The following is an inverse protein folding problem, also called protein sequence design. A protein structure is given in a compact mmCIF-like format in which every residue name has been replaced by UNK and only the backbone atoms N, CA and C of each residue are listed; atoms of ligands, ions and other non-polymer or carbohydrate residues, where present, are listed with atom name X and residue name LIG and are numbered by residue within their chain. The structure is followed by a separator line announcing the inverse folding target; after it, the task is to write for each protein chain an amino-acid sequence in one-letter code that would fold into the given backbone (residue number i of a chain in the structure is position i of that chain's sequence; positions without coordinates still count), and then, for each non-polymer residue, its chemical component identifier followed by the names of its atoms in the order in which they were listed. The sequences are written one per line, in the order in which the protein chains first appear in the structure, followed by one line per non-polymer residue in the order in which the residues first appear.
data_IF_818610944163
#
_entry.id   IF_818610944163
#
_cell.length_a   1.000
_cell.length_b   1.000
_cell.length_c   1.000
_cell.angle_alpha   90.00
_cell.angle_beta   90.00
_cell.angle_gamma   90.00
#
_symmetry.space_group_name_H-M   'P 1'
#
loop_
_entity.id
_entity.type
_entity.pdbx_description
1 polymer ?
#
# COMPACT_ATOMS: atom_id res chain seq x y z
N UNK A 1 -26.88 -28.34 20.58
CA UNK A 1 -26.08 -29.22 19.67
C UNK A 1 -25.33 -28.39 19.29
N UNK A 2 -24.09 -28.53 19.66
CA UNK A 2 -22.89 -27.47 19.25
C UNK A 2 -22.72 -27.58 17.92
N UNK A 3 -22.82 -26.27 16.66
CA UNK A 3 -22.02 -26.26 15.81
C UNK A 3 -20.65 -26.25 15.85
N UNK A 4 -19.62 -26.78 15.05
CA UNK A 4 -18.51 -26.12 15.48
C UNK A 4 -17.56 -25.34 14.37
N UNK A 5 -17.03 -23.99 15.39
CA UNK A 5 -16.23 -23.59 14.58
C UNK A 5 -15.96 -24.39 13.08
N UNK A 6 -16.15 -23.89 12.01
CA UNK A 6 -15.43 -24.20 10.62
C UNK A 6 -14.01 -23.17 10.81
N UNK A 7 -13.13 -23.83 11.57
CA UNK A 7 -11.32 -23.51 10.99
C UNK A 7 -11.61 -22.95 9.56
N UNK A 8 -10.93 -21.75 9.27
CA UNK A 8 -10.75 -22.08 7.96
C UNK A 8 -9.52 -22.32 7.69
N UNK A 9 -9.54 -23.88 7.08
CA UNK A 9 -8.24 -24.81 7.04
C UNK A 9 -7.26 -23.96 6.15
N UNK A 10 -6.51 -23.28 6.12
CA UNK A 10 -5.71 -23.21 5.61
C UNK A 10 -4.71 -24.06 5.03
N UNK A 11 -4.92 -25.08 4.21
CA UNK A 11 -3.74 -26.19 3.51
C UNK A 11 -3.03 -25.57 3.56
N UNK A 12 -1.98 -26.32 4.76
CA UNK A 12 -0.55 -25.46 4.96
C UNK A 12 0.16 -26.42 3.34
N UNK A 13 -0.14 -25.58 2.10
CA UNK A 13 0.91 -25.92 1.22
C UNK A 13 2.30 -25.73 1.79
N UNK A 14 2.93 -26.70 1.53
CA UNK A 14 4.36 -27.07 2.22
C UNK A 14 5.72 -26.44 1.85
N UNK A 15 5.96 -25.31 2.28
CA UNK A 15 7.31 -24.44 1.82
C UNK A 15 8.54 -25.41 1.34
N UNK A 16 8.67 -26.27 0.53
CA UNK A 16 9.33 -27.31 0.15
C UNK A 16 10.60 -26.63 -1.25
N UNK A 17 11.02 -27.11 -1.14
CA UNK A 17 12.63 -26.20 -1.77
C UNK A 17 12.10 -25.52 -3.50
N UNK A 18 11.56 -27.13 -3.65
CA UNK A 18 10.90 -26.82 -4.81
C UNK A 18 10.01 -25.76 -5.81
N UNK A 19 8.85 -25.53 -4.55
CA UNK A 19 7.51 -24.52 -4.73
C UNK A 19 8.71 -23.32 -4.02
N UNK A 20 9.29 -22.83 -3.00
CA UNK A 20 10.17 -21.86 -3.10
C UNK A 20 11.19 -21.18 -3.97
N UNK A 21 11.79 -22.71 -5.02
CA UNK A 21 12.50 -21.58 -6.26
C UNK A 21 11.47 -21.24 -7.14
N UNK A 22 10.43 -22.20 -7.77
CA UNK A 22 9.13 -21.58 -8.33
C UNK A 22 8.92 -19.84 -7.87
N UNK A 23 8.33 -19.56 -6.59
CA UNK A 23 8.47 -18.32 -5.94
C UNK A 23 9.10 -17.51 -6.16
N UNK A 24 10.39 -18.03 -6.14
CA UNK A 24 11.87 -17.06 -6.57
C UNK A 24 12.21 -16.64 -7.86
N UNK A 25 11.51 -17.54 -8.70
CA UNK A 25 11.74 -17.10 -10.39
C UNK A 25 10.76 -16.43 -10.40
N UNK A 26 9.10 -17.01 -9.95
CA UNK A 26 8.21 -15.42 -10.05
C UNK A 26 8.47 -13.88 -9.95
N UNK A 27 9.26 -13.82 -8.70
CA UNK A 27 10.07 -12.73 -7.71
C UNK A 27 10.72 -11.92 -8.89
N UNK A 28 12.03 -12.67 -9.40
CA UNK A 28 12.76 -12.62 -10.56
C UNK A 28 11.97 -11.67 -11.48
N UNK A 29 10.89 -12.83 -12.61
CA UNK A 29 10.17 -11.98 -13.43
C UNK A 29 9.07 -10.77 -12.90
N UNK A 30 8.96 -10.50 -11.90
CA UNK A 30 8.11 -9.43 -11.32
C UNK A 30 9.07 -8.34 -11.08
N UNK A 31 10.15 -8.64 -10.62
CA UNK A 31 11.40 -7.62 -10.48
C UNK A 31 12.08 -7.14 -11.80
N UNK A 32 12.07 -7.83 -12.88
CA UNK A 32 13.06 -7.54 -14.56
C UNK A 32 11.28 -6.73 -14.84
N UNK A 33 10.09 -7.08 -14.56
CA UNK A 33 9.44 -6.39 -15.20
C UNK A 33 9.37 -4.73 -14.97
N UNK A 34 8.94 -4.80 -13.36
CA UNK A 34 9.63 -3.54 -13.04
C UNK A 34 10.66 -2.35 -13.22
N UNK A 35 12.33 -3.21 -13.82
CA UNK A 35 13.19 -2.70 -14.22
C UNK A 35 12.71 -2.48 -15.68
N UNK A 36 12.49 -3.16 -16.48
CA UNK A 36 12.15 -3.01 -17.93
C UNK A 36 11.60 -1.71 -18.01
N UNK A 37 9.85 -1.37 -16.83
CA UNK A 37 9.07 0.17 -16.79
C UNK A 37 9.69 0.97 -17.04
N UNK A 38 10.47 0.86 -15.44
CA UNK A 38 11.44 2.07 -15.06
C UNK A 38 12.57 2.79 -16.05
N UNK A 39 12.79 1.88 -16.90
CA UNK A 39 13.62 1.99 -18.01
C UNK A 39 13.20 2.74 -19.27
N UNK A 40 12.30 2.21 -19.47
CA UNK A 40 11.12 3.35 -20.71
C UNK A 40 10.60 4.35 -20.05
N UNK A 41 10.97 4.99 -18.37
CA UNK A 41 10.31 6.22 -18.15
C UNK A 41 11.74 6.69 -17.01
N UNK A 42 12.84 7.48 -17.76
CA UNK A 42 14.51 7.52 -16.90
C UNK A 42 14.06 8.75 -16.21
N UNK A 43 12.64 9.53 -15.93
CA UNK A 43 12.85 10.78 -15.44
C UNK A 43 11.84 10.01 -14.07
N UNK A 44 11.92 9.40 -13.68
CA UNK A 44 11.39 8.69 -12.97
C UNK A 44 12.77 7.85 -11.90
N UNK A 45 13.61 7.09 -13.04
CA UNK A 45 14.83 6.91 -12.36
C UNK A 45 15.62 7.59 -11.84
N UNK A 46 15.49 9.23 -11.48
CA UNK A 46 17.07 9.52 -11.01
C UNK A 46 16.75 9.68 -9.68
N UNK A 47 18.44 9.69 -9.53
CA UNK A 47 18.35 9.40 -7.92
C UNK A 47 18.01 10.84 -6.82
N UNK A 48 16.69 10.17 -5.96
CA UNK A 48 16.89 11.19 -5.05
C UNK A 48 17.03 10.78 -3.53
N UNK A 49 17.31 11.74 -2.29
CA UNK A 49 17.11 11.33 -1.22
C UNK A 49 15.96 10.34 -0.84
N UNK A 50 15.42 9.33 -0.23
CA UNK A 50 14.17 8.32 0.15
C UNK A 50 15.08 8.15 1.09
N UNK A 51 14.33 8.96 2.53
CA UNK A 51 13.79 8.71 3.73
C UNK A 51 12.99 7.36 4.23
N UNK A 52 13.64 6.30 5.00
CA UNK A 52 12.49 5.45 5.14
C UNK A 52 11.80 5.06 6.90
N UNK A 53 12.81 6.55 7.89
CA UNK A 53 12.18 6.91 9.21
C UNK A 53 11.25 7.93 9.17
N UNK A 54 10.05 7.73 9.16
CA UNK A 54 9.04 8.62 9.08
C UNK A 54 8.46 9.61 10.68
N UNK A 55 9.60 9.23 11.37
CA UNK A 55 8.91 9.57 12.81
C UNK A 55 8.87 10.55 12.67
N UNK A 56 8.00 11.67 13.02
CA UNK A 56 7.62 13.16 13.59
C UNK A 56 8.59 13.60 14.68
N UNK A 57 9.50 12.44 15.51
CA UNK A 57 10.48 12.62 16.54
C UNK A 57 11.79 13.08 15.73
N UNK A 58 11.83 13.21 13.94
CA UNK A 58 13.27 13.41 13.19
C UNK A 58 12.54 15.01 12.63
N UNK A 59 11.26 15.82 12.63
CA UNK A 59 11.21 16.92 12.07
C UNK A 59 11.32 17.76 13.29
N UNK A 60 12.14 18.92 13.56
CA UNK A 60 12.24 19.70 13.82
C UNK A 60 11.59 20.86 13.46
N UNK A 61 10.55 21.77 14.23
CA UNK A 61 9.88 22.88 13.80
C UNK A 61 10.92 24.06 14.69
N UNK A 62 10.55 24.90 14.32
CA UNK A 62 10.76 26.32 14.59
C UNK A 62 9.54 26.76 15.87
N UNK A 63 9.73 26.89 17.03
CA UNK A 63 9.10 27.22 17.59
C UNK A 63 7.60 27.99 17.73
N UNK A 64 8.07 29.24 17.15
CA UNK A 64 7.38 30.40 17.03
C UNK A 64 6.28 30.42 15.42
N UNK A 65 6.67 29.59 14.29
CA UNK A 65 6.63 30.34 12.69
C UNK A 65 5.75 28.36 12.88
N UNK A 66 6.64 27.44 13.87
CA UNK A 66 5.97 26.34 13.20
C UNK A 66 6.22 25.69 12.06
N UNK A 67 6.92 26.25 11.15
CA UNK A 67 7.75 25.68 10.40
C UNK A 67 9.07 24.60 10.16
N UNK A 68 9.51 24.14 9.50
CA UNK A 68 10.13 22.54 9.46
C UNK A 68 11.60 23.45 9.32
N UNK A 69 12.64 23.41 10.48
CA UNK A 69 14.01 23.92 10.85
C UNK A 69 14.83 23.05 10.36
N UNK A 70 14.82 21.39 10.73
CA UNK A 70 15.94 20.63 10.42
C UNK A 70 15.02 19.31 10.15
N UNK A 71 15.62 18.37 9.24
CA UNK A 71 15.33 17.26 9.65
C UNK A 71 16.83 16.62 10.14
N UNK A 72 16.41 15.28 11.42
CA UNK A 72 17.33 14.93 12.06
C UNK A 72 17.00 13.58 11.69
N UNK A 73 17.85 12.83 11.93
CA UNK A 73 18.42 10.88 12.16
C UNK A 73 18.22 10.65 10.52
N UNK A 74 19.51 10.84 10.17
CA UNK A 74 19.54 10.14 8.25
C UNK A 74 20.02 8.75 8.39
N UNK A 75 20.02 8.39 9.22
CA UNK A 75 20.72 6.74 9.70
C UNK A 75 20.05 5.94 7.92
N UNK A 76 18.39 6.06 7.84
CA UNK A 76 17.79 5.27 6.94
C UNK A 76 17.44 6.11 6.15
N UNK A 77 18.34 7.12 5.44
CA UNK A 77 17.87 7.65 4.66
C UNK A 77 19.22 7.15 2.99
N UNK A 78 18.70 6.77 2.52
CA UNK A 78 19.29 6.22 1.17
C UNK A 78 19.22 6.90 -0.65
N UNK A 79 20.10 6.84 -1.37
CA UNK A 79 20.05 7.28 -2.63
C UNK A 79 19.56 6.20 -3.19
N UNK A 80 17.83 6.20 -3.79
CA UNK A 80 17.14 5.42 -4.77
C UNK A 80 16.67 6.40 -5.39
N UNK A 81 15.80 5.65 -6.77
CA UNK A 81 15.43 6.26 -7.94
C UNK A 81 14.14 6.88 -6.90
N UNK A 82 13.43 8.36 -7.83
CA UNK A 82 12.48 9.24 -7.60
C UNK A 82 11.58 8.54 -7.05
N UNK A 83 11.24 7.38 -8.14
CA UNK A 83 9.54 6.83 -7.97
C UNK A 83 9.96 5.76 -6.66
N UNK A 84 10.94 5.27 -5.98
CA UNK A 84 10.51 4.79 -4.83
C UNK A 84 10.64 5.62 -3.41
N UNK A 85 10.45 7.28 -3.93
CA UNK A 85 10.79 8.10 -2.85
C UNK A 85 9.45 8.79 -2.15
N UNK A 86 8.65 8.18 -2.61
CA UNK A 86 7.33 8.88 -2.55
C UNK A 86 6.66 7.65 -2.22
N UNK A 87 6.40 7.46 -0.66
CA UNK A 87 5.39 6.51 -0.12
C UNK A 87 4.15 7.30 1.28
N UNK A 88 3.37 6.33 1.82
CA UNK A 88 2.55 6.92 2.86
C UNK A 88 2.62 6.77 4.41
N UNK A 89 3.34 7.54 5.07
CA UNK A 89 3.88 6.79 6.18
C UNK A 89 2.90 6.36 7.41
N UNK A 90 1.45 7.25 7.66
CA UNK A 90 0.38 6.63 7.88
C UNK A 90 -0.39 5.35 7.40
N UNK A 91 -0.80 5.51 6.48
CA UNK A 91 -0.55 4.03 5.68
C UNK A 91 0.12 2.93 5.79
N UNK A 92 1.30 3.09 6.46
CA UNK A 92 2.27 2.04 6.34
C UNK A 92 2.47 1.28 7.94
N UNK A 93 2.02 2.23 8.46
CA UNK A 93 2.24 1.91 9.82
C UNK A 93 0.66 1.78 10.48
N UNK A 94 -0.18 2.08 10.37
CA UNK A 94 -1.43 1.93 11.22
C UNK A 94 -2.89 1.78 9.96
N UNK A 95 -2.49 1.31 8.65
CA UNK A 95 -3.70 0.64 8.09
C UNK A 95 -4.49 -0.71 8.22
N UNK A 96 -5.40 -0.34 8.19
CA UNK A 96 -6.56 -1.80 8.93
C UNK A 96 -6.99 -2.16 7.58
N UNK A 97 -7.07 -3.76 7.65
CA UNK A 97 -7.98 -4.87 6.69
C UNK A 97 -9.10 -4.72 6.95
N UNK A 98 -9.61 -4.68 8.34
CA UNK A 98 -10.97 -5.15 8.88
C UNK A 98 -11.94 -3.98 8.16
N UNK A 99 -12.97 -4.91 7.89
CA UNK A 99 -14.41 -4.43 7.19
C UNK A 99 -14.24 -3.70 5.53
N UNK A 100 -12.80 -4.28 5.00
CA UNK A 100 -12.65 -3.95 3.58
C UNK A 100 -13.85 -5.23 2.95
N UNK A 101 -14.42 -5.20 1.76
CA UNK A 101 -15.07 -5.95 1.54
C UNK A 101 -13.91 -7.11 0.72
N UNK A 102 -14.29 -8.52 0.45
CA UNK A 102 -13.46 -9.60 0.41
C UNK A 102 -12.86 -9.84 -1.05
N UNK A 103 -14.12 -9.01 -1.94
CA UNK A 103 -13.18 -8.98 -3.49
C UNK A 103 -12.80 -7.44 -4.10
N UNK A 104 -12.85 -6.53 -2.45
CA UNK A 104 -11.93 -5.42 -3.13
C UNK A 104 -10.87 -5.10 -4.07
N UNK A 105 -10.60 -4.47 -4.26
CA UNK A 105 -8.87 -4.61 -5.65
C UNK A 105 -7.92 -4.82 -4.94
N UNK A 106 -7.90 -4.00 -3.62
CA UNK A 106 -6.42 -4.15 -2.84
C UNK A 106 -6.48 -5.86 -2.29
N UNK A 107 -7.31 -6.69 -2.16
CA UNK A 107 -7.16 -8.19 -1.94
C UNK A 107 -6.48 -8.40 -3.53
N UNK A 108 -7.20 -8.13 -4.69
CA UNK A 108 -6.78 -8.67 -6.24
C UNK A 108 -5.11 -8.24 -6.53
N UNK A 109 -4.75 -6.95 -5.68
CA UNK A 109 -3.31 -6.66 -6.46
C UNK A 109 -2.52 -7.06 -5.21
N UNK A 110 -2.68 -7.71 -4.39
CA UNK A 110 -1.55 -8.20 -3.63
C UNK A 110 -1.35 -7.70 -1.92
N UNK A 111 -2.26 -7.44 -1.52
CA UNK A 111 -2.28 -6.65 -0.57
C UNK A 111 -0.68 -6.02 -0.23
N UNK A 112 -0.53 -4.84 -0.91
CA UNK A 112 0.49 -4.14 -0.21
C UNK A 112 0.47 -2.67 0.00
N UNK A 113 1.38 -2.71 1.15
CA UNK A 113 0.69 -1.61 2.34
C UNK A 113 0.90 -0.04 1.87
N UNK A 114 2.09 0.48 0.71
CA UNK A 114 2.50 1.17 0.02
C UNK A 114 0.84 1.62 -0.95
N UNK A 115 0.09 1.14 -0.94
CA UNK A 115 -1.10 0.64 -1.89
C UNK A 115 -2.38 0.43 -1.26
N UNK A 116 -2.60 1.14 0.11
CA UNK A 116 -4.27 1.29 0.34
C UNK A 116 -4.91 1.54 -0.30
N UNK A 117 -6.73 1.04 -0.11
CA UNK A 117 -7.40 1.63 -0.88
C UNK A 117 -8.30 2.92 -0.15
N UNK A 118 -8.64 3.50 -1.21
CA UNK A 118 -9.29 4.66 -0.94
C UNK A 118 -10.86 4.38 -0.34
N UNK A 119 -10.97 5.55 0.71
CA UNK A 119 -12.11 5.57 1.05
C UNK A 119 -12.92 6.87 0.92
N UNK A 120 -14.21 6.79 0.86
CA UNK A 120 -14.81 8.34 0.97
C UNK A 120 -16.25 7.79 1.56
N UNK A 121 -16.75 9.02 2.00
CA UNK A 121 -17.87 9.15 2.76
C UNK A 121 -17.91 10.22 3.92
N UNK A 122 -18.83 10.70 4.57
CA UNK A 122 -18.64 11.33 5.76
C UNK A 122 -18.44 10.12 7.06
N UNK A 123 -17.73 10.91 7.61
CA UNK A 123 -16.98 10.99 9.16
C UNK A 123 -18.49 10.33 9.94
N UNK A 124 -18.30 9.64 10.91
CA UNK A 124 -20.02 9.29 11.51
C UNK A 124 -19.42 8.94 12.92
N UNK A 125 -19.91 8.66 14.13
CA UNK A 125 -19.92 8.54 15.04
C UNK A 125 -19.90 6.82 15.33
N UNK A 126 -19.03 6.15 16.03
CA UNK A 126 -19.68 4.89 16.72
C UNK A 126 -20.95 4.33 16.89
N UNK A 127 -21.49 5.83 17.52
CA UNK A 127 -22.90 5.42 18.11
C UNK A 127 -24.12 6.79 17.49
N UNK A 128 -24.99 6.57 16.69
CA UNK A 128 -26.27 7.60 16.32
C UNK A 128 -26.50 8.13 17.42
N UNK A 129 -27.65 9.41 17.12
CA UNK A 129 -28.01 10.66 18.37
C UNK A 129 -29.10 9.27 19.49
N UNK A 130 -29.12 8.15 18.92
CA UNK A 130 -30.04 7.48 19.47
C UNK A 130 -29.79 6.63 20.42
N UNK A 131 -28.12 6.64 20.71
CA UNK A 131 -27.68 5.80 21.63
C UNK A 131 -27.48 4.30 20.76
N UNK A 132 -27.71 4.02 19.45
CA UNK A 132 -27.72 2.56 18.61
C UNK A 132 -26.00 3.01 17.96
N UNK A 133 -25.56 1.95 18.03
CA UNK A 133 -24.07 1.17 16.82
C UNK A 133 -24.80 1.86 15.82
N UNK A 134 -23.80 2.36 15.05
CA UNK A 134 -23.92 2.82 13.53
C UNK A 134 -22.86 2.03 13.41
N UNK A 135 -23.86 1.17 12.09
CA UNK A 135 -23.29 0.15 11.20
C UNK A 135 -22.97 -1.05 11.70
N UNK A 136 -24.17 -1.73 12.09
CA UNK A 136 -24.93 -3.10 12.18
C UNK A 136 -24.98 -3.75 11.21
N UNK A 137 -23.70 -4.96 10.53
CA UNK A 137 -24.50 -5.67 9.76
C UNK A 137 -25.68 -6.44 10.51
N UNK A 138 -26.57 -7.09 9.47
CA UNK A 138 -27.91 -7.77 9.73
C UNK A 138 -27.58 -8.53 10.91
N UNK A 139 -26.30 -9.40 10.92
CA UNK A 139 -26.02 -10.33 11.76
C UNK A 139 -25.20 -9.70 13.19
N UNK A 140 -25.20 -8.56 13.25
CA UNK A 140 -24.90 -8.41 15.08
C UNK A 140 -23.46 -8.12 14.72
N UNK A 141 -22.84 -7.95 13.69
CA UNK A 141 -20.76 -7.67 13.77
C UNK A 141 -21.10 -6.17 13.57
N UNK A 142 -20.29 -5.59 14.17
CA UNK A 142 -19.67 -4.33 14.28
C UNK A 142 -19.60 -3.97 12.81
N UNK A 143 -19.74 -2.98 11.99
CA UNK A 143 -19.11 -2.25 11.15
C UNK A 143 -18.07 -1.68 11.82
N UNK A 144 -17.21 -1.88 11.55
CA UNK A 144 -15.28 -1.07 12.08
C UNK A 144 -15.77 0.45 11.89
N UNK A 145 -16.73 1.30 12.00
CA UNK A 145 -16.83 2.23 11.87
C UNK A 145 -15.46 3.03 12.18
N UNK A 146 -14.48 3.13 13.51
CA UNK A 146 -13.55 3.59 13.61
C UNK A 146 -12.56 3.11 12.75
N UNK A 147 -12.53 2.00 11.97
CA UNK A 147 -11.02 1.82 11.10
C UNK A 147 -11.79 2.20 9.63
N UNK A 148 -12.67 2.41 9.27
CA UNK A 148 -14.00 2.91 7.96
C UNK A 148 -13.55 4.42 8.01
N UNK A 149 -13.63 4.89 9.32
CA UNK A 149 -13.55 6.57 8.99
C UNK A 149 -12.03 7.32 9.31
N UNK A 150 -11.04 5.84 9.78
CA UNK A 150 -9.56 6.13 9.55
C UNK A 150 -8.96 6.11 8.34
N UNK A 151 -9.53 4.94 7.74
CA UNK A 151 -9.35 5.23 6.00
C UNK A 151 -10.03 6.22 5.51
N UNK A 152 -11.17 6.54 5.45
CA UNK A 152 -11.11 8.15 4.99
C UNK A 152 -10.18 9.17 5.72
N UNK A 153 -10.17 9.19 6.38
CA UNK A 153 -8.84 9.95 6.75
C UNK A 153 -7.14 10.07 6.39
N UNK A 154 -7.38 9.19 6.33
CA UNK A 154 -6.02 8.36 5.77
C UNK A 154 -6.53 8.77 4.23
N UNK A 155 -7.17 8.76 3.39
CA UNK A 155 -7.19 9.12 2.18
C UNK A 155 -7.53 10.79 1.97
N UNK A 156 -7.74 11.06 2.85
CA UNK A 156 -7.67 13.13 2.80
C UNK A 156 -6.26 13.24 2.90
N UNK A 157 -5.63 12.82 3.88
CA UNK A 157 -4.30 13.03 3.60
C UNK A 157 -3.33 12.53 2.89
N UNK A 158 -3.46 11.03 2.26
CA UNK A 158 -3.08 11.46 1.13
C UNK A 158 -3.34 12.32 -0.10
N UNK A 159 -4.02 12.06 -0.69
CA UNK A 159 -4.64 13.41 -1.57
C UNK A 159 -3.71 14.89 -1.34
N UNK A 160 -3.72 15.36 0.61
CA UNK A 160 -3.51 16.26 0.35
C UNK A 160 -1.59 16.71 0.19
N UNK A 161 -1.00 15.48 0.87
CA UNK A 161 -0.01 14.89 0.69
C UNK A 161 0.14 15.20 -1.27
N UNK A 162 -0.38 14.38 -1.80
CA UNK A 162 -0.13 13.81 -3.48
C UNK A 162 -0.30 15.63 -3.83
N UNK A 163 -1.09 16.28 -3.68
CA UNK A 163 -1.49 17.84 -3.85
C UNK A 163 -0.46 18.56 -3.76
N UNK A 164 0.27 18.22 -2.96
CA UNK A 164 0.90 19.13 -2.34
C UNK A 164 2.54 18.67 -3.01
N UNK A 165 2.52 17.63 -3.22
CA UNK A 165 3.95 16.99 -4.06
C UNK A 165 3.85 17.61 -5.43
N UNK A 166 3.39 17.55 -5.74
CA UNK A 166 2.34 17.91 -7.12
C UNK A 166 2.81 19.60 -7.76
N UNK A 167 2.59 20.15 -6.52
CA UNK A 167 2.98 21.46 -6.42
C UNK A 167 4.19 21.97 -6.56
N UNK A 168 5.32 21.05 -5.88
CA UNK A 168 6.61 21.02 -5.80
C UNK A 168 7.22 20.36 -7.05
N UNK A 169 7.19 19.16 -7.22
CA UNK A 169 7.56 18.46 -8.56
C UNK A 169 6.72 17.64 -9.52
N UNK A 170 6.91 18.43 -10.66
CA UNK A 170 6.19 18.10 -11.91
C UNK A 170 6.33 17.05 -12.54
N UNK A 171 7.05 15.55 -11.82
CA UNK A 171 7.10 14.56 -12.32
C UNK A 171 5.88 13.99 -11.58
N UNK A 172 5.34 14.36 -10.43
CA UNK A 172 4.50 13.59 -9.85
C UNK A 172 2.95 14.00 -10.27
N UNK A 173 3.15 14.92 -11.53
CA UNK A 173 1.66 15.49 -11.80
C UNK A 173 1.92 14.70 -13.38
N UNK A 174 2.59 13.72 -13.72
CA UNK A 174 2.60 12.88 -14.87
C UNK A 174 1.50 11.88 -14.53
N UNK A 175 0.63 11.63 -15.41
CA UNK A 175 -0.05 10.32 -15.86
C UNK A 175 0.59 9.25 -15.59
N UNK A 176 1.30 8.69 -16.32
CA UNK A 176 2.22 7.33 -16.45
C UNK A 176 3.05 7.08 -14.84
N UNK A 177 3.37 8.45 -14.13
CA UNK A 177 4.01 8.12 -12.77
C UNK A 177 3.22 7.53 -12.05
N UNK A 178 2.14 7.12 -11.62
CA UNK A 178 1.51 6.41 -10.32
C UNK A 178 1.58 4.66 -10.86
N UNK A 179 1.21 4.32 -12.32
CA UNK A 179 1.46 3.15 -12.99
C UNK A 179 3.18 2.53 -12.71
N UNK A 180 3.58 3.40 -13.23
CA UNK A 180 5.38 3.19 -12.81
C UNK A 180 6.48 2.51 -11.56
N UNK A 181 5.05 3.69 -10.80
CA UNK A 181 5.39 3.29 -9.08
C UNK A 181 4.81 2.43 -8.91
N UNK A 182 3.90 2.01 -9.14
CA UNK A 182 3.29 0.74 -8.84
C UNK A 182 4.26 -0.70 -8.82
N UNK A 183 4.18 -0.44 -10.11
CA UNK A 183 5.44 -1.75 -10.42
C UNK A 183 6.71 -1.48 -9.41
N UNK A 184 7.49 -0.47 -9.33
CA UNK A 184 8.60 -0.70 -9.08
C UNK A 184 8.38 -0.53 -7.82
N UNK A 185 7.42 -0.28 -6.68
CA UNK A 185 7.72 0.09 -5.35
C UNK A 185 6.97 -1.28 -5.37
N UNK A 186 6.16 -2.65 -5.45
CA UNK A 186 5.83 -3.75 -5.49
C UNK A 186 6.94 -4.36 -5.58
N UNK A 187 7.54 -4.58 -6.09
CA UNK A 187 9.23 -5.18 -6.46
C UNK A 187 10.22 -4.56 -5.82
N UNK A 188 10.31 -3.64 -5.50
CA UNK A 188 11.07 -3.07 -4.07
C UNK A 188 10.68 -3.69 -3.09
N UNK A 189 9.25 -3.44 -2.61
CA UNK A 189 9.02 -4.26 -1.28
C UNK A 189 9.42 -5.87 -1.42
N UNK A 190 8.71 -6.58 -2.17
CA UNK A 190 9.33 -7.72 -2.10
C UNK A 190 11.00 -8.15 -1.77
N UNK A 191 11.63 -7.12 -2.69
CA UNK A 191 12.88 -7.76 -2.10
C UNK A 191 13.74 -7.16 -0.92
N UNK A 192 12.88 -5.96 -0.40
CA UNK A 192 13.33 -5.68 1.38
C UNK A 192 12.85 -6.50 1.74
N UNK A 193 11.58 -7.17 1.73
CA UNK A 193 11.19 -7.93 2.68
C UNK A 193 11.36 -9.52 2.84
N UNK A 194 11.77 -9.73 1.56
CA UNK A 194 12.50 -11.52 1.48
C UNK A 194 11.88 -12.17 1.25
N UNK A 195 12.64 -13.60 2.20
CA UNK A 195 11.71 -14.86 1.34
C UNK A 195 10.42 -14.69 2.01
N UNK A 196 10.21 -14.24 3.28
CA UNK A 196 8.79 -14.57 4.00
C UNK A 196 7.78 -13.84 3.16
N UNK A 197 8.16 -12.73 2.54
CA UNK A 197 7.65 -11.77 1.57
C UNK A 197 7.00 -12.63 0.31
N UNK A 198 7.88 -13.46 -0.13
CA UNK A 198 7.51 -13.86 -1.62
C UNK A 198 6.22 -15.12 -0.87
N UNK A 199 6.68 -15.91 -0.08
CA UNK A 199 5.92 -17.01 0.11
C UNK A 199 4.41 -16.57 0.70
N UNK A 200 4.35 -15.58 1.46
CA UNK A 200 2.98 -14.58 1.92
C UNK A 200 2.71 -14.15 0.66
N UNK A 201 2.77 -13.76 -0.92
CA UNK A 201 2.35 -13.36 -1.83
C UNK A 201 2.72 -14.33 -3.14
N UNK A 202 2.64 -15.28 -2.88
CA UNK A 202 2.95 -16.63 -3.48
C UNK A 202 1.89 -16.87 -4.92
N UNK A 203 0.45 -16.61 -4.29
CA UNK A 203 -0.28 -16.67 -5.49
C UNK A 203 -0.36 -15.69 -6.36
N UNK A 204 -0.29 -14.20 -5.60
CA UNK A 204 -0.36 -13.32 -6.57
C UNK A 204 0.73 -13.19 -6.97
N UNK A 205 1.88 -13.46 -7.26
CA UNK A 205 3.26 -13.54 -7.60
C UNK A 205 2.67 -14.56 -9.27
N UNK A 206 2.43 -15.52 -8.59
CA UNK A 206 2.01 -16.88 -9.91
C UNK A 206 1.45 -16.22 -10.94
N UNK A 207 0.05 -15.17 -10.32
CA UNK A 207 -1.04 -15.17 -11.67
C UNK A 207 -0.26 -13.29 -12.55
N UNK A 208 0.87 -12.50 -11.62
CA UNK A 208 1.71 -11.88 -12.49
C UNK A 208 2.41 -12.33 -13.23
N UNK A 209 3.39 -13.90 -12.51
CA UNK A 209 4.17 -13.85 -13.67
C UNK A 209 3.57 -14.82 -15.21
N UNK A 210 2.25 -15.20 -14.82
CA UNK A 210 1.00 -15.83 -15.86
C UNK A 210 1.00 -14.86 -17.10
N UNK A 211 1.13 -13.50 -16.72
CA UNK A 211 0.43 -12.29 -17.44
C UNK A 211 -1.08 -12.19 -17.40
N UNK A 212 -1.75 -13.24 -16.22
CA UNK A 212 -3.37 -13.25 -16.12
C UNK A 212 -4.03 -12.04 -15.30
N UNK A 213 -2.87 -10.84 -14.76
CA UNK A 213 -3.19 -9.47 -13.84
C UNK A 213 -3.25 -8.70 -14.09
N UNK A 214 -2.71 -8.22 -15.21
CA UNK A 214 -2.93 -6.81 -16.21
C UNK A 214 -3.86 -6.28 -16.91
N UNK A 215 -4.31 -7.29 -17.56
CA UNK A 215 -5.69 -6.67 -18.85
C UNK A 215 -6.93 -6.83 -18.22
N UNK A 216 -7.54 -6.83 -16.85
CA UNK A 216 -8.59 -6.57 -16.50
C UNK A 216 -9.11 -5.29 -15.55
N UNK A 217 -8.04 -4.90 -15.10
CA UNK A 217 -8.13 -3.19 -14.46
C UNK A 217 -8.23 -2.19 -15.21
N UNK A 218 -7.46 -2.02 -16.30
CA UNK A 218 -7.52 -0.85 -17.13
C UNK A 218 -8.43 -0.36 -17.78
N UNK A 219 -9.32 -0.07 -17.03
CA UNK A 219 -10.57 0.86 -17.86
C UNK A 219 -11.61 1.53 -17.27
N UNK A 220 -11.92 1.64 -16.47
CA UNK A 220 -12.64 2.51 -15.05
C UNK A 220 -12.13 3.45 -14.14
N UNK A 221 -10.86 3.37 -13.41
CA UNK A 221 -10.21 4.05 -12.37
C UNK A 221 -9.32 5.60 -13.17
N UNK A 222 -9.39 6.25 -14.03
CA UNK A 222 -8.97 7.76 -14.18
C UNK A 222 -10.63 8.88 -14.11
N UNK A 223 -10.94 9.21 -12.69
CA UNK A 223 -11.69 10.61 -12.34
C UNK A 223 -11.59 10.86 -11.15
#
# INVERSE_FOLDING_TARGET
MVASSESIDFEDEHCDLASFTAVADNVRIVAEDALRMLAQFPQYAQPCLVNYDYAYRNILLDSDTLRVKALIDWDDVHVMPFIVGIDFPEDITQFSIYGLAPDSNYYREGIFPSFPPDEYGEIIGAVDADGKFAGQAEQGNSIDVDQRNQRIRDTMLRETYIRALQSQDGRVSQPDMWEVRRKVLKAHHLLTEGGWMWWSKREWLQMQASGIGEDTVNMNVCR
#
